data_IF_978137006274
#
_entry.id   IF_978137006274
#
_cell.length_a   1.000
_cell.length_b   1.000
_cell.length_c   1.000
_cell.angle_alpha   90.00
_cell.angle_beta   90.00
_cell.angle_gamma   90.00
#
_symmetry.space_group_name_H-M   'P 1'
#
loop_
_entity.id
_entity.type
_entity.pdbx_description
1 polymer ?
#
# COMPACT_ATOMS: atom_id res chain seq x y z
N UNK A 1 50.99 -44.10 -8.34
CA UNK A 1 50.64 -44.70 -7.59
C UNK A 1 50.07 -43.86 -6.59
N UNK A 2 48.61 -43.49 -6.58
CA UNK A 2 47.71 -42.65 -6.09
C UNK A 2 47.59 -43.10 -5.12
N UNK A 3 47.74 -43.29 -3.93
CA UNK A 3 47.23 -43.57 -2.46
C UNK A 3 45.70 -43.08 -2.11
N UNK A 4 45.14 -44.15 -2.14
CA UNK A 4 43.55 -43.78 -1.51
C UNK A 4 43.68 -42.98 -0.19
N UNK A 5 43.05 -41.62 0.07
CA UNK A 5 43.08 -41.08 1.41
C UNK A 5 42.22 -41.71 2.01
N UNK A 6 43.08 -42.44 3.17
CA UNK A 6 41.78 -43.81 4.04
C UNK A 6 41.24 -42.33 4.65
N UNK A 7 41.03 -41.45 4.98
CA UNK A 7 40.89 -40.78 6.16
C UNK A 7 39.57 -39.26 5.79
N UNK A 8 39.11 -39.64 4.42
CA UNK A 8 37.91 -38.84 3.59
C UNK A 8 36.28 -39.33 4.04
N UNK A 9 35.57 -38.71 4.32
CA UNK A 9 34.47 -39.64 4.80
C UNK A 9 33.86 -40.02 3.54
N UNK A 10 33.27 -41.14 2.68
CA UNK A 10 32.70 -41.56 1.71
C UNK A 10 32.75 -40.88 0.51
N UNK A 11 31.50 -39.80 1.37
CA UNK A 11 30.68 -39.18 0.20
C UNK A 11 32.07 -37.88 -0.58
N UNK A 12 33.17 -37.30 0.32
CA UNK A 12 34.14 -36.20 -0.16
C UNK A 12 35.34 -37.44 -0.98
N UNK A 13 35.29 -38.86 -1.15
CA UNK A 13 36.40 -39.46 -1.79
C UNK A 13 35.37 -39.79 -2.67
N UNK A 14 34.20 -39.83 -3.13
CA UNK A 14 33.65 -40.01 -4.42
C UNK A 14 33.99 -38.70 -5.08
N UNK A 15 33.83 -37.46 -4.45
CA UNK A 15 34.03 -36.03 -5.11
C UNK A 15 35.01 -36.30 -5.90
N UNK A 16 36.42 -36.84 -5.21
CA UNK A 16 37.96 -36.62 -5.64
C UNK A 16 38.06 -37.80 -6.36
N UNK A 17 37.47 -38.71 -6.42
CA UNK A 17 37.67 -40.01 -7.06
C UNK A 17 36.89 -40.57 -8.16
N UNK A 18 36.54 -39.13 -9.07
CA UNK A 18 34.95 -39.95 -10.08
C UNK A 18 34.71 -41.23 -10.36
N UNK A 19 34.27 -42.39 -9.75
CA UNK A 19 34.11 -42.96 -10.49
C UNK A 19 32.69 -43.42 -11.27
N UNK A 20 32.44 -44.06 -11.84
CA UNK A 20 31.14 -44.69 -12.71
C UNK A 20 29.74 -45.37 -11.25
N UNK A 21 30.70 -45.69 -9.97
CA UNK A 21 29.25 -45.72 -8.94
C UNK A 21 29.83 -44.71 -8.02
N UNK A 22 28.75 -44.36 -7.70
CA UNK A 22 28.23 -43.31 -6.53
C UNK A 22 28.38 -44.29 -5.32
N UNK A 23 29.31 -43.92 -4.47
CA UNK A 23 29.22 -44.52 -2.95
C UNK A 23 28.57 -43.87 -2.16
N UNK A 24 27.72 -44.07 -1.48
CA UNK A 24 26.73 -43.86 -0.84
C UNK A 24 26.95 -43.85 0.90
N UNK A 25 27.39 -43.70 1.73
CA UNK A 25 27.45 -42.81 3.26
C UNK A 25 26.20 -43.98 3.92
N UNK A 26 26.99 -45.37 4.31
CA UNK A 26 25.88 -46.43 4.65
C UNK A 26 24.69 -45.93 5.99
N UNK A 27 25.61 -44.83 6.99
CA UNK A 27 25.15 -44.15 8.08
C UNK A 27 23.54 -43.15 7.66
N UNK A 28 23.97 -42.61 6.38
CA UNK A 28 22.87 -41.52 5.95
C UNK A 28 22.20 -41.61 5.27
N UNK A 29 21.99 -42.79 3.93
CA UNK A 29 21.69 -43.12 2.67
C UNK A 29 20.96 -44.75 2.90
N UNK A 30 19.97 -45.12 3.64
CA UNK A 30 19.58 -46.88 2.76
C UNK A 30 18.85 -46.49 1.99
N UNK A 31 19.83 -46.88 0.49
CA UNK A 31 18.64 -47.00 -0.41
C UNK A 31 17.86 -48.28 -0.28
N UNK A 32 16.89 -48.40 -0.63
CA UNK A 32 16.16 -49.04 -1.24
C UNK A 32 16.38 -49.39 -2.72
N UNK A 33 16.10 -50.97 -2.94
CA UNK A 33 17.08 -51.42 -4.05
C UNK A 33 16.08 -50.68 -5.37
N UNK A 34 16.50 -49.69 -6.64
CA UNK A 34 15.63 -49.16 -7.68
C UNK A 34 14.41 -50.38 -7.87
N UNK A 35 13.44 -49.55 -7.69
CA UNK A 35 12.18 -50.31 -8.21
C UNK A 35 12.29 -50.97 -9.50
N UNK A 36 11.39 -51.61 -9.92
CA UNK A 36 10.70 -51.68 -11.17
C UNK A 36 10.68 -50.99 -12.25
N UNK A 37 11.28 -50.75 -13.21
CA UNK A 37 11.19 -49.51 -14.36
C UNK A 37 10.14 -49.34 -14.80
N UNK A 38 8.85 -49.97 -15.09
CA UNK A 38 7.79 -50.22 -15.59
C UNK A 38 6.83 -49.03 -14.10
N UNK A 39 7.45 -48.87 -13.05
CA UNK A 39 6.55 -48.12 -11.93
C UNK A 39 6.92 -46.83 -11.81
N UNK A 40 8.41 -46.94 -12.39
CA UNK A 40 8.86 -45.32 -12.51
C UNK A 40 8.29 -43.84 -13.20
N UNK A 41 7.31 -44.10 -14.02
CA UNK A 41 6.24 -42.96 -14.25
C UNK A 41 5.33 -42.66 -13.43
N UNK A 42 4.52 -43.41 -12.82
CA UNK A 42 3.94 -43.54 -11.31
C UNK A 42 4.53 -42.39 -10.63
N UNK A 43 5.69 -43.55 -10.21
CA UNK A 43 6.38 -42.32 -8.96
C UNK A 43 7.09 -41.00 -9.33
N UNK A 44 6.87 -40.77 -10.51
CA UNK A 44 7.35 -39.35 -11.21
C UNK A 44 5.80 -38.38 -10.89
N UNK A 45 4.81 -39.01 -11.14
CA UNK A 45 3.79 -38.13 -11.44
C UNK A 45 3.04 -38.13 -9.55
N UNK A 46 3.54 -38.97 -8.75
CA UNK A 46 2.74 -39.02 -7.91
C UNK A 46 3.75 -37.56 -7.35
N UNK A 47 5.46 -37.83 -6.94
CA UNK A 47 6.11 -36.50 -6.79
C UNK A 47 5.82 -35.63 -7.47
N UNK A 48 5.49 -35.23 -8.25
CA UNK A 48 5.10 -33.97 -9.41
C UNK A 48 3.89 -33.76 -8.33
N UNK A 49 2.75 -34.30 -8.20
CA UNK A 49 1.19 -34.19 -7.85
C UNK A 49 1.75 -33.37 -6.21
N UNK A 50 2.66 -34.21 -5.69
CA UNK A 50 2.74 -34.03 -4.30
C UNK A 50 3.41 -32.94 -4.18
N UNK A 51 4.29 -31.83 -4.98
CA UNK A 51 5.12 -30.58 -4.96
C UNK A 51 4.07 -29.51 -5.79
N UNK A 52 3.12 -30.52 -6.79
CA UNK A 52 2.15 -29.17 -6.98
C UNK A 52 1.24 -29.27 -5.36
N UNK A 53 0.59 -29.65 -4.66
CA UNK A 53 -0.18 -29.98 -4.01
C UNK A 53 0.57 -28.91 -2.31
N UNK A 54 2.33 -29.37 -2.08
CA UNK A 54 2.92 -29.05 -1.54
C UNK A 54 2.63 -27.33 -1.77
N UNK A 55 3.30 -26.90 -3.02
CA UNK A 55 3.47 -25.43 -3.61
C UNK A 55 2.33 -24.40 -3.39
N UNK A 56 1.17 -25.13 -3.43
CA UNK A 56 -0.34 -24.74 -3.64
C UNK A 56 -0.91 -24.48 -1.58
N UNK A 57 -0.30 -25.37 -0.80
CA UNK A 57 -1.00 -25.05 0.57
C UNK A 57 -0.05 -24.03 0.95
N UNK A 58 1.18 -23.78 0.75
CA UNK A 58 2.77 -22.59 1.13
C UNK A 58 1.84 -21.52 0.47
N UNK A 59 1.70 -21.14 -0.75
CA UNK A 59 0.52 -20.30 -1.39
C UNK A 59 -0.37 -19.71 -0.83
N UNK A 60 -1.77 -20.41 -0.46
CA UNK A 60 -2.28 -20.23 0.42
C UNK A 60 -2.50 -19.66 1.80
N UNK A 61 -1.20 -20.30 2.34
CA UNK A 61 -0.51 -20.41 4.16
C UNK A 61 0.02 -18.28 4.13
N UNK A 62 0.76 -18.54 2.60
CA UNK A 62 1.38 -16.68 2.97
C UNK A 62 -0.43 -15.87 2.38
N UNK A 63 -0.80 -16.25 1.58
CA UNK A 63 -1.90 -15.47 0.84
C UNK A 63 -2.79 -14.91 2.31
N UNK A 64 -3.05 -16.19 3.45
CA UNK A 64 -4.17 -15.81 4.20
C UNK A 64 -3.30 -15.17 5.20
N UNK A 65 -1.92 -15.05 5.76
CA UNK A 65 -1.46 -14.79 6.46
C UNK A 65 -1.53 -13.28 6.07
N UNK A 66 -1.36 -12.81 4.43
CA UNK A 66 -1.12 -11.06 4.23
C UNK A 66 -2.61 -10.80 3.92
N UNK A 67 -3.27 -11.46 3.45
CA UNK A 67 -4.59 -11.27 3.53
C UNK A 67 -5.38 -10.94 5.46
N UNK A 68 -5.26 -11.30 6.06
CA UNK A 68 -5.17 -11.27 7.84
C UNK A 68 -4.50 -9.61 8.03
N UNK A 69 -3.69 -8.92 7.30
CA UNK A 69 -3.29 -8.08 7.60
C UNK A 69 -3.73 -7.19 6.84
N UNK A 70 -4.92 -7.15 5.94
CA UNK A 70 -5.98 -6.35 5.34
C UNK A 70 -6.58 -5.90 6.14
N UNK A 71 -7.76 -4.57 5.69
CA UNK A 71 -8.40 -4.23 6.30
C UNK A 71 -9.45 -5.10 6.48
N UNK A 72 -10.28 -4.92 7.73
CA UNK A 72 -11.45 -5.58 7.86
C UNK A 72 -12.69 -5.51 7.09
N UNK A 73 -13.78 -5.86 7.05
CA UNK A 73 -15.17 -5.84 6.56
C UNK A 73 -15.46 -4.41 6.53
N UNK A 74 -15.50 -4.38 8.13
CA UNK A 74 -16.33 -3.02 8.68
C UNK A 74 -15.64 -1.60 8.41
N UNK A 75 -13.99 -1.81 8.20
CA UNK A 75 -13.16 -0.78 7.39
C UNK A 75 -13.55 -0.62 6.04
N UNK A 76 -13.81 -1.45 5.46
CA UNK A 76 -14.18 -1.08 4.32
C UNK A 76 -15.59 -0.99 3.66
N UNK A 77 -16.36 -1.26 4.59
CA UNK A 77 -18.18 -0.63 4.31
C UNK A 77 -17.85 1.14 4.87
N UNK A 78 -17.05 1.46 5.49
CA UNK A 78 -17.10 2.75 6.11
C UNK A 78 -16.14 3.52 4.97
N UNK A 79 -15.86 2.82 3.78
CA UNK A 79 -15.01 3.31 2.48
C UNK A 79 -15.60 4.78 2.25
N UNK A 80 -16.56 5.43 2.26
CA UNK A 80 -17.18 6.38 1.69
C UNK A 80 -17.91 6.87 3.25
N UNK A 81 -17.65 8.33 2.76
CA UNK A 81 -18.15 9.25 4.15
C UNK A 81 -19.13 10.71 3.49
N UNK A 82 -20.27 10.17 3.86
CA UNK A 82 -20.87 11.79 3.22
C UNK A 82 -21.50 12.28 4.23
N UNK A 83 -21.40 13.96 3.94
CA UNK A 83 -21.47 14.96 5.37
C UNK A 83 -22.56 16.14 4.16
N UNK A 84 -23.33 16.68 5.06
CA UNK A 84 -24.00 17.40 4.67
C UNK A 84 -23.51 18.92 4.82
N UNK A 85 -23.40 19.80 3.89
CA UNK A 85 -22.55 20.78 3.48
C UNK A 85 -23.34 22.28 4.00
N UNK A 86 -24.63 21.89 4.52
CA UNK A 86 -25.71 23.03 4.29
C UNK A 86 -25.66 23.83 5.67
N UNK A 87 -25.19 22.85 6.96
CA UNK A 87 -24.72 23.39 7.98
C UNK A 87 -23.46 23.99 8.74
N UNK A 88 -22.65 24.00 7.24
CA UNK A 88 -21.66 25.10 7.65
C UNK A 88 -21.25 25.97 7.57
N UNK A 89 -21.33 27.25 8.35
CA UNK A 89 -21.14 28.55 8.20
C UNK A 89 -19.67 28.88 7.48
N UNK A 90 -20.07 29.76 6.63
CA UNK A 90 -18.79 30.31 5.73
C UNK A 90 -17.31 30.60 6.73
N UNK A 91 -16.16 30.73 6.58
CA UNK A 91 -15.33 31.10 7.71
C UNK A 91 -14.47 29.55 8.49
N UNK A 92 -16.02 28.57 8.77
CA UNK A 92 -15.62 27.48 9.79
C UNK A 92 -14.93 26.51 9.04
N UNK A 93 -14.32 25.83 9.93
CA UNK A 93 -13.95 24.56 9.56
C UNK A 93 -14.55 23.05 10.55
N UNK A 94 -14.96 22.49 9.94
CA UNK A 94 -15.94 21.18 10.59
C UNK A 94 -14.86 19.84 10.00
N UNK A 95 -14.40 19.13 11.33
CA UNK A 95 -13.64 17.86 11.42
C UNK A 95 -14.85 16.74 11.69
N UNK A 96 -14.17 15.99 9.97
CA UNK A 96 -14.78 14.51 10.29
C UNK A 96 -13.88 13.32 10.37
N UNK A 97 -14.18 12.23 11.17
CA UNK A 97 -13.30 11.49 11.07
C UNK A 97 -13.37 10.20 9.88
N UNK A 98 -12.93 10.15 9.14
CA UNK A 98 -12.74 9.23 7.89
C UNK A 98 -12.10 8.19 7.82
N UNK A 99 -12.19 6.93 8.02
CA UNK A 99 -10.93 6.11 8.17
C UNK A 99 -9.93 5.68 9.12
N UNK A 100 -10.83 6.48 10.36
CA UNK A 100 -9.53 6.32 11.26
C UNK A 100 -8.96 7.80 11.24
N UNK A 101 -8.43 8.28 9.78
CA UNK A 101 -7.64 10.12 10.05
C UNK A 101 -8.77 11.15 9.98
N UNK A 102 -8.33 12.22 10.57
CA UNK A 102 -9.28 13.53 10.46
C UNK A 102 -9.17 13.78 9.59
N UNK A 103 -10.49 14.26 8.61
CA UNK A 103 -11.06 15.26 7.58
C UNK A 103 -11.04 16.35 7.87
N UNK A 104 -10.49 17.72 7.34
CA UNK A 104 -11.57 18.78 7.48
C UNK A 104 -11.72 19.26 6.42
N UNK A 105 -13.20 19.84 6.63
CA UNK A 105 -13.87 20.68 5.42
C UNK A 105 -14.19 22.15 5.95
N UNK A 106 -13.84 22.88 5.33
CA UNK A 106 -13.55 24.40 5.39
C UNK A 106 -14.58 24.59 4.20
N UNK A 107 -15.84 25.84 4.78
CA UNK A 107 -16.43 26.42 4.17
C UNK A 107 -15.55 28.12 3.52
N UNK A 108 -14.84 28.08 2.62
CA UNK A 108 -14.06 29.43 2.70
C UNK A 108 -15.03 30.32 2.31
N UNK A 109 -14.27 31.60 2.76
CA UNK A 109 -15.15 33.15 2.09
C UNK A 109 -14.18 33.57 1.18
N UNK A 110 -15.03 34.43 0.54
CA UNK A 110 -14.36 35.01 -0.61
C UNK A 110 -13.38 36.03 -0.16
N UNK A 111 -12.69 36.21 0.57
CA UNK A 111 -11.41 36.45 1.29
C UNK A 111 -10.25 35.88 0.98
N UNK A 112 -10.54 34.38 1.51
CA UNK A 112 -9.82 33.01 1.54
C UNK A 112 -9.45 33.07 0.74
N UNK A 113 -10.40 33.03 -0.76
CA UNK A 113 -10.26 32.74 -2.03
C UNK A 113 -9.82 33.41 -2.59
N UNK A 114 -9.78 34.97 -2.38
CA UNK A 114 -8.84 36.06 -3.55
C UNK A 114 -7.36 35.71 -2.21
N UNK A 115 -7.05 35.53 -0.71
CA UNK A 115 -6.12 35.07 -0.19
C UNK A 115 -5.12 33.91 -0.89
N UNK A 116 -5.66 32.87 -1.04
CA UNK A 116 -5.28 31.96 -1.57
C UNK A 116 -4.72 31.97 -3.12
N UNK A 117 -5.57 32.49 -4.06
CA UNK A 117 -4.70 32.67 -5.42
C UNK A 117 -3.72 33.77 -5.56
N UNK A 118 -4.02 34.50 -4.28
CA UNK A 118 -2.51 36.07 -4.47
C UNK A 118 -1.35 35.60 -4.16
N UNK A 119 -1.26 34.28 -3.95
CA UNK A 119 0.19 32.93 -3.13
C UNK A 119 0.59 33.03 -4.60
N UNK A 120 2.03 33.33 -4.62
CA UNK A 120 2.83 33.31 -5.61
C UNK A 120 3.54 31.25 -5.60
N UNK A 121 2.85 31.00 -6.64
CA UNK A 121 3.32 29.37 -7.10
C UNK A 121 4.54 29.22 -6.49
N UNK A 122 5.17 29.79 -7.55
CA UNK A 122 6.91 29.34 -7.78
C UNK A 122 7.29 29.29 -6.26
N UNK A 123 6.79 30.15 -5.45
CA UNK A 123 7.51 29.89 -4.06
C UNK A 123 7.13 29.16 -3.08
N UNK A 124 6.32 28.35 -3.72
CA UNK A 124 5.94 27.16 -2.34
C UNK A 124 7.04 26.18 -3.01
N UNK A 125 7.03 25.56 -1.41
CA UNK A 125 7.94 23.85 -1.69
C UNK A 125 7.15 22.90 -2.37
N UNK A 126 5.86 22.78 -2.38
CA UNK A 126 4.89 22.07 -2.95
C UNK A 126 4.62 22.64 -3.79
N UNK A 127 4.47 23.19 -5.23
CA UNK A 127 4.03 23.78 -6.11
C UNK A 127 2.49 23.07 -6.68
N UNK A 128 1.65 23.81 -5.88
CA UNK A 128 0.37 23.50 -6.35
C UNK A 128 -0.88 24.84 -6.40
N UNK A 129 -1.46 25.20 -7.64
CA UNK A 129 -2.58 26.21 -7.83
C UNK A 129 -3.49 25.66 -6.69
N UNK A 130 -4.55 26.74 -6.12
CA UNK A 130 -5.55 26.37 -5.53
C UNK A 130 -6.60 25.96 -6.47
N UNK A 131 -6.79 25.88 -7.91
CA UNK A 131 -8.04 25.25 -8.45
C UNK A 131 -7.43 24.21 -8.81
N UNK A 132 -6.30 23.62 -8.64
CA UNK A 132 -6.21 21.89 -8.26
C UNK A 132 -6.06 21.21 -7.43
N UNK A 133 -6.39 22.06 -5.99
CA UNK A 133 -6.89 21.31 -4.60
C UNK A 133 -8.12 21.39 -4.67
N UNK A 134 -9.58 21.88 -5.12
CA UNK A 134 -10.70 22.08 -5.09
C UNK A 134 -11.31 21.70 -6.26
N UNK A 135 -12.56 21.00 -5.91
CA UNK A 135 -13.47 21.29 -7.24
C UNK A 135 -14.34 22.32 -7.28
N UNK A 136 -14.87 22.91 -6.37
CA UNK A 136 -15.48 23.87 -6.17
C UNK A 136 -14.72 25.26 -5.00
N UNK A 137 -14.84 26.42 -5.45
CA UNK A 137 -13.83 27.53 -4.85
C UNK A 137 -14.30 27.66 -3.25
N UNK A 138 -15.45 27.56 -3.42
CA UNK A 138 -15.87 27.65 -1.69
C UNK A 138 -15.94 26.84 -1.18
N UNK A 139 -15.75 25.39 -1.36
CA UNK A 139 -14.88 23.92 -0.56
C UNK A 139 -13.95 23.81 -0.68
N UNK A 140 -12.86 23.84 0.63
CA UNK A 140 -11.76 22.82 0.78
C UNK A 140 -11.95 21.58 1.51
N UNK A 141 -10.90 20.32 1.13
CA UNK A 141 -11.39 19.17 1.71
C UNK A 141 -10.02 19.07 1.59
N UNK A 142 -9.54 18.55 2.82
CA UNK A 142 -8.40 18.17 3.22
C UNK A 142 -8.30 17.42 4.49
N UNK A 143 -7.03 16.03 4.40
CA UNK A 143 -6.65 15.55 5.16
C UNK A 143 -6.24 15.90 6.37
N UNK A 144 -6.48 15.86 7.68
CA UNK A 144 -5.74 16.73 8.87
C UNK A 144 -4.75 15.85 9.34
N UNK A 145 -3.82 15.44 8.11
CA UNK A 145 -2.29 14.88 8.61
C UNK A 145 -1.14 15.42 8.25
N UNK A 146 -0.79 16.06 9.47
CA UNK A 146 0.85 16.72 8.60
C UNK A 146 1.79 15.66 8.02
N UNK A 147 1.98 16.51 6.85
CA UNK A 147 2.91 15.71 6.27
C UNK A 147 4.28 15.29 6.59
N UNK A 148 4.54 16.02 7.69
CA UNK A 148 6.04 15.91 8.51
C UNK A 148 6.21 14.26 9.02
N UNK A 149 5.47 13.67 10.04
CA UNK A 149 5.29 12.87 10.83
C UNK A 149 3.71 12.75 11.68
N UNK A 150 2.89 12.41 10.49
CA UNK A 150 1.31 12.57 10.85
C UNK A 150 0.32 13.14 12.18
N UNK A 151 1.25 14.49 12.63
CA UNK A 151 0.44 15.13 13.44
C UNK A 151 -0.95 15.79 12.98
N UNK A 152 -1.68 15.80 13.77
CA UNK A 152 -3.09 16.23 13.53
C UNK A 152 -2.96 18.22 13.45
N UNK A 153 -3.17 19.15 12.89
CA UNK A 153 -2.80 20.42 12.50
C UNK A 153 -3.85 21.00 13.36
N UNK A 154 -3.78 21.82 14.09
CA UNK A 154 -5.11 22.99 14.38
C UNK A 154 -5.72 23.33 13.47
N UNK A 155 -6.40 23.87 13.01
CA UNK A 155 -7.12 24.90 12.38
C UNK A 155 -7.64 26.11 12.47
N UNK A 156 -7.43 27.09 11.73
CA UNK A 156 -7.53 28.66 12.17
C UNK A 156 -6.01 29.25 13.23
N UNK A 157 -5.08 28.61 12.17
CA UNK A 157 -3.85 28.53 13.74
C UNK A 157 -3.00 29.01 12.65
N UNK A 158 -1.88 29.46 12.68
CA UNK A 158 -0.78 30.19 12.04
C UNK A 158 -0.30 31.29 11.95
N UNK A 159 0.57 31.63 10.97
CA UNK A 159 0.70 32.86 10.01
C UNK A 159 -0.07 33.12 9.02
N UNK A 160 -0.88 32.16 8.64
CA UNK A 160 -1.23 31.69 7.25
C UNK A 160 -2.95 31.75 7.10
N UNK A 161 -3.32 31.56 7.81
CA UNK A 161 -5.05 31.72 8.29
C UNK A 161 -5.47 30.60 7.71
N UNK A 162 -4.53 29.57 7.64
CA UNK A 162 -4.63 28.32 7.21
C UNK A 162 -5.13 27.49 8.59
N UNK A 163 -4.07 26.18 8.59
CA UNK A 163 -3.62 25.24 9.93
C UNK A 163 -2.15 25.77 10.17
N UNK A 164 -1.80 25.04 11.59
CA UNK A 164 -0.59 24.93 12.38
C UNK A 164 -0.38 23.53 13.13
N UNK A 165 0.47 22.84 12.36
CA UNK A 165 0.84 21.74 13.07
C UNK A 165 1.65 22.21 14.27
N UNK A 166 1.63 21.80 15.89
CA UNK A 166 2.10 22.52 16.77
C UNK A 166 3.59 21.56 17.24
N UNK A 167 3.25 19.91 16.48
CA UNK A 167 4.09 19.03 16.93
C UNK A 167 5.81 19.33 16.18
N UNK A 168 5.86 20.61 15.27
CA UNK A 168 7.37 20.99 14.94
C UNK A 168 7.18 22.21 14.09
N UNK A 169 6.26 22.87 14.23
CA UNK A 169 6.31 23.88 13.57
C UNK A 169 6.01 24.50 12.12
N UNK A 170 5.03 22.73 11.48
CA UNK A 170 4.46 23.09 10.45
C UNK A 170 3.41 24.27 10.23
N UNK A 171 3.42 25.50 9.30
CA UNK A 171 2.25 26.15 8.70
C UNK A 171 1.46 25.78 7.44
N UNK A 172 0.51 25.30 7.12
CA UNK A 172 -0.23 25.97 6.21
C UNK A 172 -1.10 26.39 5.65
N UNK A 173 -1.27 27.35 4.54
CA UNK A 173 -2.09 28.04 4.19
C UNK A 173 -3.61 27.99 4.66
N UNK A 174 -4.45 28.80 3.54
CA UNK A 174 -5.88 28.86 3.65
C UNK A 174 -6.23 27.17 2.62
N UNK A 175 -5.51 27.34 1.50
CA UNK A 175 -5.80 26.07 0.55
C UNK A 175 -5.04 25.16 0.92
N UNK A 176 -4.17 25.13 2.23
CA UNK A 176 -3.63 23.66 3.15
C UNK A 176 -2.55 23.39 2.47
N UNK A 177 -1.64 24.32 1.12
CA UNK A 177 -0.55 24.68 1.18
C UNK A 177 0.65 24.68 2.12
N UNK A 178 1.56 23.94 2.03
CA UNK A 178 2.80 24.18 3.42
C UNK A 178 3.46 25.74 2.89
N UNK A 179 3.51 26.23 3.72
CA UNK A 179 4.41 27.51 3.94
C UNK A 179 5.41 27.71 4.86
N UNK A 180 5.73 27.55 5.83
CA UNK A 180 6.89 27.20 6.93
C UNK A 180 6.74 26.11 7.63
N UNK A 181 7.98 25.94 8.42
CA UNK A 181 8.34 24.14 8.86
C UNK A 181 9.08 23.38 8.50
N UNK A 182 8.94 22.13 8.73
CA UNK A 182 9.70 20.84 7.89
C UNK A 182 8.62 19.90 7.88
N UNK A 183 7.29 20.26 7.10
CA UNK A 183 6.50 19.59 6.57
C UNK A 183 7.07 19.58 5.01
N UNK A 184 7.27 18.47 4.38
CA UNK A 184 8.01 18.53 2.84
C UNK A 184 6.66 18.90 1.90
N UNK A 185 5.66 18.08 2.47
CA UNK A 185 4.59 18.59 1.21
C UNK A 185 3.37 19.33 1.71
N UNK A 186 2.12 19.30 0.64
CA UNK A 186 1.06 20.09 0.98
C UNK A 186 0.44 19.15 1.88
N UNK A 187 -1.09 19.39 2.84
CA UNK A 187 -2.53 18.27 2.83
C UNK A 187 -2.77 17.96 2.07
N UNK A 188 -2.76 16.76 1.83
CA UNK A 188 -3.54 15.30 1.29
C UNK A 188 -4.81 16.00 0.66
N UNK A 189 -4.79 16.19 -0.52
CA UNK A 189 -6.89 16.15 -0.90
C UNK A 189 -7.45 14.80 -1.16
N UNK A 190 -8.39 14.21 -0.39
CA UNK A 190 -9.12 13.39 -0.62
C UNK A 190 -9.54 13.17 -1.77
N UNK A 191 -9.86 12.56 -2.33
CA UNK A 191 -10.91 11.52 -3.64
C UNK A 191 -12.38 11.64 -3.07
N UNK A 192 -13.08 12.99 -3.64
CA UNK A 192 -13.95 13.36 -3.67
C UNK A 192 -15.00 13.78 -4.12
N UNK A 193 -16.78 13.50 -4.29
CA UNK A 193 -17.62 14.28 -5.41
C UNK A 193 -18.51 15.12 -4.32
N UNK A 194 -18.78 16.65 -4.82
CA UNK A 194 -20.07 17.43 -4.20
C UNK A 194 -21.16 16.77 -5.39
N UNK A 195 -22.50 16.73 -4.92
CA UNK A 195 -23.63 16.66 -4.62
C UNK A 195 -24.53 16.66 -4.13
N UNK A 196 -25.59 17.52 -5.38
CA UNK A 196 -26.76 18.36 -4.83
C UNK A 196 -27.72 17.44 -4.83
N UNK A 197 -28.54 17.24 -3.99
CA UNK A 197 -30.31 16.43 -2.94
C UNK A 197 -30.78 16.95 -2.66
N UNK A 198 -31.95 17.73 -4.01
CA UNK A 198 -33.01 18.26 -3.99
C UNK A 198 -32.34 19.81 -3.33
N UNK A 199 -32.26 20.29 -1.93
CA UNK A 199 -32.17 21.55 -1.65
C UNK A 199 -30.59 21.29 -0.40
N UNK A 200 -30.24 20.42 -0.55
CA UNK A 200 -28.62 19.85 0.43
C UNK A 200 -27.53 19.75 -0.46
N UNK A 201 -26.38 20.49 -0.07
CA UNK A 201 -25.61 19.91 -0.68
C UNK A 201 -24.69 18.99 0.30
N UNK A 202 -24.25 18.21 -0.68
CA UNK A 202 -23.58 17.20 -0.11
C UNK A 202 -22.34 16.77 -0.46
N UNK A 203 -20.98 16.68 0.50
CA UNK A 203 -19.88 16.01 0.03
C UNK A 203 -19.54 14.67 0.28
N UNK A 204 -19.65 13.69 -0.79
CA UNK A 204 -18.99 12.02 -0.25
C UNK A 204 -17.49 11.64 -0.85
N UNK A 205 -16.86 11.51 -0.03
CA UNK A 205 -15.58 11.20 0.65
C UNK A 205 -15.05 9.96 0.13
N UNK A 206 -14.71 9.45 -0.99
CA UNK A 206 -14.40 7.81 -1.41
C UNK A 206 -12.57 7.83 -1.21
N UNK A 207 -12.47 6.85 -0.58
CA UNK A 207 -11.01 6.33 -0.62
C UNK A 207 -11.06 5.81 -2.32
N UNK A 208 -9.92 5.58 -2.86
CA UNK A 208 -9.23 4.97 -3.75
C UNK A 208 -9.28 3.27 -2.80
N UNK A 209 -10.10 2.42 -3.04
CA UNK A 209 -9.66 1.01 -2.96
C UNK A 209 -8.43 0.26 -3.58
N UNK A 210 -7.85 -0.31 -2.58
CA UNK A 210 -6.60 -1.12 -3.15
C UNK A 210 -7.24 -2.18 -3.99
N UNK A 211 -7.55 -1.75 -5.35
CA UNK A 211 -8.00 -2.14 -6.56
C UNK A 211 -6.98 -2.75 -6.96
N UNK A 212 -5.39 -1.61 -6.86
CA UNK A 212 -4.39 -1.92 -7.49
C UNK A 212 -3.30 -3.34 -7.22
N UNK A 213 -3.45 -3.12 -5.82
CA UNK A 213 -3.47 -4.81 -5.21
C UNK A 213 -3.19 -5.50 -6.15
N UNK A 214 -5.00 -6.03 -6.01
CA UNK A 214 -5.68 -7.06 -6.79
C UNK A 214 -5.37 -7.35 -8.05
N UNK A 215 -5.63 -6.45 -8.40
CA UNK A 215 -5.12 -6.18 -10.32
C UNK A 215 -3.70 -6.58 -10.54
N UNK A 216 -2.69 -5.75 -9.31
CA UNK A 216 -1.13 -5.95 -9.48
C UNK A 216 -0.96 -7.95 -9.20
N UNK A 217 -1.73 -8.50 -8.69
CA UNK A 217 -1.48 -10.02 -7.95
C UNK A 217 -2.19 -10.37 -9.18
N UNK A 218 -3.18 -9.94 -10.03
CA UNK A 218 -3.85 -10.93 -11.02
C UNK A 218 -3.05 -10.91 -12.28
N UNK A 219 -2.26 -9.74 -12.31
CA UNK A 219 -1.35 -9.46 -13.73
C UNK A 219 0.16 -10.34 -13.36
N UNK A 220 0.77 -9.85 -11.79
CA UNK A 220 1.35 -11.45 -11.63
C UNK A 220 1.27 -12.86 -12.18
N UNK A 221 -0.28 -12.89 -11.44
CA UNK A 221 -0.24 -14.37 -11.51
C UNK A 221 -1.01 -14.91 -13.29
N UNK A 222 -1.02 -13.94 -13.85
CA UNK A 222 -1.11 -13.87 -15.53
C UNK A 222 0.50 -14.38 -16.01
N UNK A 223 1.25 -13.67 -15.78
CA UNK A 223 2.86 -13.53 -16.52
C UNK A 223 3.09 -14.70 -15.58
N UNK A 224 2.87 -15.05 -14.65
CA UNK A 224 3.61 -16.56 -14.54
C UNK A 224 2.69 -17.61 -14.87
N UNK A 225 1.66 -17.51 -15.41
CA UNK A 225 0.66 -18.08 -16.02
C UNK A 225 1.03 -18.71 -17.42
N UNK A 226 1.37 -17.86 -18.05
CA UNK A 226 2.37 -17.46 -19.45
C UNK A 226 3.57 -17.83 -19.54
N UNK A 227 4.45 -17.46 -18.67
CA UNK A 227 5.64 -18.04 -18.67
C UNK A 227 6.03 -19.67 -18.28
N UNK A 228 5.00 -20.48 -17.61
CA UNK A 228 4.87 -21.73 -17.68
C UNK A 228 4.74 -22.37 -18.54
N UNK A 229 3.48 -21.74 -19.16
CA UNK A 229 3.43 -22.21 -20.51
C UNK A 229 4.41 -22.21 -21.92
N UNK A 230 5.01 -21.25 -21.84
CA UNK A 230 6.63 -21.31 -23.20
C UNK A 230 7.41 -22.08 -22.91
N UNK A 231 7.74 -23.25 -21.73
CA UNK A 231 8.40 -23.50 -20.74
C UNK A 231 8.13 -25.10 -20.97
#
# INVERSE_FOLDING_TARGET
MGGLISDVPPTVAAVKNPSSKIVYDDHNHERYPPGDPSKRAFAYFVLTGGRFVYASLIRLLVLKFVMSMSASKDVLALASLEVDLSSIEPGTTVTVKWRGKPVFIRRRTEDDIKLANSVDVQSLRDPQQDAERVKDPEWLIVVGVCTHLGCIPLPNAGDFGGWFCPCHGSHYDISGRIRKGPAPYNLEVPTYSCFTEQVVHWVRIAGQLFISVAESLHEVSLVIFLYIREK
#
